data_IF_879173212419
#
_entry.id   IF_879173212419
#
_cell.length_a   1.000
_cell.length_b   1.000
_cell.length_c   1.000
_cell.angle_alpha   90.00
_cell.angle_beta   90.00
_cell.angle_gamma   90.00
#
_symmetry.space_group_name_H-M   'P 1'
#
loop_
_entity.id
_entity.type
_entity.pdbx_description
1 polymer ?
#
# COMPACT_ATOMS: atom_id res chain seq x y z
N UNK A 1 -17.58 1.59 -19.09
CA UNK A 1 -17.33 2.45 -18.15
C UNK A 1 -16.12 3.49 -18.52
N UNK A 2 -15.25 2.54 -19.70
CA UNK A 2 -14.50 3.02 -20.38
C UNK A 2 -13.85 4.22 -21.02
N UNK A 3 -15.40 4.61 -21.48
CA UNK A 3 -15.34 5.84 -22.38
C UNK A 3 -16.18 6.70 -21.34
N UNK A 4 -16.92 6.09 -20.86
CA UNK A 4 -17.67 7.02 -19.66
C UNK A 4 -17.76 6.33 -18.35
N UNK A 5 -17.04 7.43 -17.25
CA UNK A 5 -16.60 6.77 -15.83
C UNK A 5 -17.95 6.84 -15.38
N UNK A 6 -18.73 7.82 -15.84
CA UNK A 6 -20.35 7.83 -14.99
C UNK A 6 -20.75 6.81 -14.78
N UNK A 7 -20.15 5.48 -15.63
CA UNK A 7 -21.16 4.61 -15.40
C UNK A 7 -20.83 3.80 -14.18
N UNK A 8 -19.64 3.46 -13.65
CA UNK A 8 -19.16 3.09 -12.37
C UNK A 8 -19.90 3.70 -11.11
N UNK A 9 -20.85 4.80 -10.98
CA UNK A 9 -21.77 4.78 -10.25
C UNK A 9 -22.91 3.96 -9.91
N UNK A 10 -23.30 3.10 -11.64
CA UNK A 10 -23.97 2.18 -11.25
C UNK A 10 -23.95 1.00 -10.66
N UNK A 11 -22.77 0.91 -10.08
CA UNK A 11 -21.90 -0.32 -8.81
C UNK A 11 -22.32 0.97 -7.51
N UNK A 12 -23.49 2.05 -7.11
CA UNK A 12 -23.58 1.89 -5.88
C UNK A 12 -24.44 1.63 -5.41
N UNK A 13 -25.81 0.97 -6.22
CA UNK A 13 -26.46 -0.35 -5.35
C UNK A 13 -26.01 -1.23 -4.85
N UNK A 14 -25.11 -2.12 -5.54
CA UNK A 14 -24.20 -3.06 -4.98
C UNK A 14 -23.21 -3.46 -3.94
N UNK A 15 -23.45 -1.46 -3.14
CA UNK A 15 -22.17 -1.95 -2.09
C UNK A 15 -23.72 -2.65 -0.87
N UNK A 16 -24.89 -2.86 -1.11
CA UNK A 16 -25.85 -3.58 -0.08
C UNK A 16 -25.57 -4.77 -0.56
N UNK A 17 -25.73 -5.24 -1.15
CA UNK A 17 -26.13 -6.69 -2.14
C UNK A 17 -24.38 -7.50 -1.44
N UNK A 18 -24.86 -8.60 -0.59
CA UNK A 18 -24.24 -9.42 -0.03
C UNK A 18 -23.13 -10.12 -1.00
N UNK A 19 -24.06 -10.48 -2.04
CA UNK A 19 -23.04 -11.65 -3.16
C UNK A 19 -22.30 -10.99 -3.88
N UNK A 20 -22.63 -9.93 -4.10
CA UNK A 20 -21.76 -8.88 -4.96
C UNK A 20 -20.49 -8.20 -4.02
N UNK A 21 -20.53 -7.87 -2.84
CA UNK A 21 -19.23 -7.90 -2.05
C UNK A 21 -18.50 -9.05 -1.79
N UNK A 22 -18.98 -10.18 -1.70
CA UNK A 22 -18.30 -11.63 -1.60
C UNK A 22 -17.60 -11.75 -2.94
N UNK A 23 -18.80 -11.72 -4.32
CA UNK A 23 -17.41 -12.01 -5.35
C UNK A 23 -16.28 -10.77 -5.24
N UNK A 24 -16.58 -9.49 -4.91
CA UNK A 24 -15.74 -8.66 -5.20
C UNK A 24 -14.22 -8.88 -3.94
N UNK A 25 -14.22 -9.71 -2.74
CA UNK A 25 -13.77 -10.13 -1.55
C UNK A 25 -12.88 -10.95 -2.36
N UNK A 26 -13.40 -11.84 -3.13
CA UNK A 26 -12.85 -13.07 -3.85
C UNK A 26 -12.11 -12.63 -4.57
N UNK A 27 -12.36 -11.48 -5.75
CA UNK A 27 -11.29 -11.40 -6.54
C UNK A 27 -10.45 -10.72 -5.88
N UNK A 28 -10.52 -9.62 -4.98
CA UNK A 28 -9.29 -8.42 -4.60
C UNK A 28 -8.37 -9.91 -4.14
N UNK A 29 -9.23 -11.54 -2.94
CA UNK A 29 -8.13 -12.42 -2.38
C UNK A 29 -7.72 -13.47 -3.46
N UNK A 30 -7.71 -13.21 -4.74
CA UNK A 30 -7.00 -13.87 -6.14
C UNK A 30 -6.00 -13.02 -6.43
N UNK A 31 -6.20 -11.65 -6.20
CA UNK A 31 -4.93 -11.25 -6.83
C UNK A 31 -4.06 -10.85 -5.65
N UNK A 32 -4.52 -10.63 -4.39
CA UNK A 32 -3.37 -11.03 -3.58
C UNK A 32 -2.77 -12.45 -3.56
N UNK A 33 -3.16 -13.16 -3.64
CA UNK A 33 -2.48 -14.71 -4.06
C UNK A 33 -1.33 -14.58 -5.30
N UNK A 34 -1.79 -13.93 -6.34
CA UNK A 34 -1.21 -13.83 -7.67
C UNK A 34 0.12 -12.57 -7.05
N UNK A 35 -0.13 -12.00 -6.46
CA UNK A 35 1.24 -10.52 -5.86
C UNK A 35 1.71 -11.82 -4.28
N UNK A 36 1.41 -12.91 -3.84
CA UNK A 36 2.49 -13.24 -3.08
C UNK A 36 2.84 -14.14 -3.83
N UNK A 37 2.62 -14.64 -4.86
CA UNK A 37 3.22 -15.91 -5.31
C UNK A 37 4.65 -14.87 -6.28
N UNK A 38 4.07 -13.83 -6.63
CA UNK A 38 5.20 -13.19 -7.51
C UNK A 38 6.17 -12.99 -6.67
N UNK A 39 5.75 -11.86 -5.48
CA UNK A 39 6.92 -11.90 -4.07
C UNK A 39 7.66 -13.03 -3.95
N UNK A 40 7.20 -13.99 -3.40
CA UNK A 40 8.10 -15.15 -3.23
C UNK A 40 8.96 -15.74 -4.59
N UNK A 41 9.01 -15.35 -5.84
CA UNK A 41 9.09 -16.56 -7.14
C UNK A 41 10.60 -14.90 -7.46
N UNK A 42 10.44 -13.59 -6.65
CA UNK A 42 11.47 -12.69 -7.47
C UNK A 42 12.32 -11.89 -6.17
N UNK A 43 11.45 -12.18 -5.05
CA UNK A 43 12.01 -11.65 -3.59
C UNK A 43 12.36 -12.71 -2.43
N UNK A 44 12.19 -14.22 -2.98
CA UNK A 44 12.04 -14.95 -1.68
C UNK A 44 11.14 -14.79 -0.69
N UNK A 45 10.52 -13.71 -0.63
CA UNK A 45 9.14 -13.79 1.00
C UNK A 45 8.06 -14.60 0.62
N UNK A 46 7.82 -15.28 1.96
CA UNK A 46 6.41 -15.66 2.22
C UNK A 46 5.68 -14.66 3.01
N UNK A 47 4.45 -14.63 1.88
CA UNK A 47 3.39 -13.68 2.36
C UNK A 47 2.04 -14.10 2.53
N UNK A 48 1.43 -13.83 3.76
CA UNK A 48 0.00 -14.32 3.57
C UNK A 48 -1.14 -13.49 2.92
N UNK A 49 -1.20 -13.86 1.61
CA UNK A 49 -2.85 -13.35 1.00
C UNK A 49 -3.79 -12.78 2.10
N UNK A 50 -3.95 -13.17 3.11
CA UNK A 50 -5.20 -12.78 4.08
C UNK A 50 -4.99 -11.50 5.10
N UNK A 51 -3.42 -10.95 4.88
CA UNK A 51 -2.90 -9.88 5.45
C UNK A 51 -3.05 -8.81 5.17
N UNK A 52 -3.20 -7.64 5.82
CA UNK A 52 -3.57 -6.24 4.65
C UNK A 52 -2.37 -5.87 4.13
N UNK A 53 -2.31 -6.04 2.92
CA UNK A 53 -1.55 -5.58 1.50
C UNK A 53 -1.15 -3.46 1.84
N UNK A 54 -0.40 -3.27 2.49
CA UNK A 54 -0.38 -1.67 2.81
C UNK A 54 0.48 -1.30 1.85
N UNK A 55 0.43 -0.62 0.88
CA UNK A 55 1.35 -0.46 -0.60
C UNK A 55 1.60 1.35 -0.76
N UNK A 56 3.30 1.13 -0.67
CA UNK A 56 3.73 2.40 -0.81
C UNK A 56 4.55 2.27 -2.10
N UNK A 57 4.08 2.36 -3.74
CA UNK A 57 5.06 2.09 -4.51
C UNK A 57 5.01 3.80 -5.52
N UNK A 58 6.11 4.27 -5.67
CA UNK A 58 6.48 5.45 -5.74
C UNK A 58 7.70 5.82 -5.99
N UNK A 59 8.34 6.80 -7.00
CA UNK A 59 9.87 7.11 -6.77
C UNK A 59 10.58 7.41 -5.64
N UNK A 60 11.98 7.28 -5.53
CA UNK A 60 11.98 7.61 -4.13
C UNK A 60 12.39 8.97 -3.76
N UNK A 61 11.82 9.56 -3.58
CA UNK A 61 12.07 10.83 -2.59
C UNK A 61 11.32 11.39 -1.42
N UNK A 62 12.57 12.64 -0.56
CA UNK A 62 12.21 12.91 0.95
C UNK A 62 10.63 13.23 0.89
N UNK A 63 10.21 14.09 0.41
CA UNK A 63 9.09 14.60 0.23
C UNK A 63 7.59 13.49 0.04
N UNK A 64 8.21 12.66 -0.60
CA UNK A 64 7.23 11.43 -0.47
C UNK A 64 7.27 10.16 0.68
N UNK A 65 8.07 10.61 1.73
CA UNK A 65 8.25 10.42 3.10
C UNK A 65 8.03 8.71 2.99
N UNK A 66 8.58 8.05 2.39
CA UNK A 66 9.00 6.27 2.72
C UNK A 66 9.44 6.29 3.70
N UNK A 67 10.31 7.24 4.42
CA UNK A 67 11.38 7.11 5.54
C UNK A 67 10.30 7.17 6.81
N UNK A 68 9.30 8.24 6.50
CA UNK A 68 8.41 7.90 7.64
C UNK A 68 7.70 6.59 7.59
N UNK A 69 7.43 5.76 6.75
CA UNK A 69 6.61 5.00 6.60
C UNK A 69 7.31 3.64 7.02
N UNK A 70 8.79 4.02 6.93
CA UNK A 70 9.29 2.47 7.73
C UNK A 70 9.82 2.84 8.77
N UNK A 71 9.73 3.99 9.72
CA UNK A 71 9.88 4.49 10.79
C UNK A 71 8.39 3.94 11.64
N UNK A 72 7.39 4.20 10.90
CA UNK A 72 6.58 3.76 11.67
C UNK A 72 6.22 1.80 11.52
N UNK A 73 6.66 1.63 10.41
CA UNK A 73 7.12 0.12 10.75
C UNK A 73 7.96 -0.88 11.55
N UNK A 74 8.85 0.10 12.32
CA UNK A 74 9.85 0.08 12.76
C UNK A 74 8.93 0.19 14.32
N UNK A 75 8.26 1.09 14.43
CA UNK A 75 7.25 1.39 16.07
C UNK A 75 6.42 0.27 16.23
N UNK A 76 5.80 -0.10 15.01
CA UNK A 76 4.77 -1.55 15.16
C UNK A 76 5.11 -2.92 14.96
N UNK A 77 6.50 -2.97 14.34
CA UNK A 77 7.24 -4.00 15.19
C UNK A 77 7.89 -4.22 16.68
N UNK A 78 8.24 -3.38 17.26
CA UNK A 78 8.29 -2.78 18.84
C UNK A 78 7.43 -3.25 19.50
N UNK A 79 6.39 -2.84 19.27
CA UNK A 79 4.94 -2.66 19.81
C UNK A 79 4.71 -4.19 20.06
N UNK A 80 4.41 -4.88 18.91
CA UNK A 80 4.18 -6.59 18.87
C UNK A 80 5.25 -7.03 19.91
N UNK A 81 6.48 -6.93 19.84
CA UNK A 81 6.89 -7.38 20.64
C UNK A 81 7.31 -6.99 22.15
N UNK A 82 7.37 -5.77 22.37
CA UNK A 82 6.60 -5.40 24.10
C UNK A 82 5.23 -6.05 24.48
N UNK A 83 4.66 -5.63 23.54
CA UNK A 83 2.88 -6.49 23.64
C UNK A 83 2.16 -7.47 22.97
N UNK A 84 3.30 -9.02 23.30
CA UNK A 84 2.69 -10.19 22.46
C UNK A 84 1.19 -10.22 22.40
N UNK A 85 0.73 -10.49 23.51
CA UNK A 85 -0.89 -9.83 23.67
C UNK A 85 -1.89 -9.50 23.36
N UNK A 86 -1.12 -8.24 22.27
CA UNK A 86 -2.14 -6.97 21.70
C UNK A 86 -2.76 -7.96 20.09
N UNK A 87 -3.74 -7.14 20.32
CA UNK A 87 -4.36 -7.88 18.95
C UNK A 87 -4.15 -7.05 17.75
N UNK A 88 -3.17 -7.38 16.76
CA UNK A 88 -2.73 -7.15 15.76
C UNK A 88 -3.37 -7.88 14.12
N UNK A 89 -3.87 -7.54 13.63
CA UNK A 89 -4.20 -8.09 12.33
C UNK A 89 -3.03 -8.25 11.45
N UNK A 90 -2.70 -9.26 11.10
CA UNK A 90 -1.01 -9.25 10.38
C UNK A 90 -1.38 -8.31 8.92
N UNK A 91 -0.51 -7.81 8.92
CA UNK A 91 -0.04 -6.71 7.71
C UNK A 91 1.36 -7.24 7.01
N UNK A 92 1.32 -7.14 5.67
CA UNK A 92 2.12 -7.08 4.75
C UNK A 92 2.47 -5.34 4.14
N UNK A 93 3.51 -4.98 4.84
CA UNK A 93 4.17 -3.90 4.16
C UNK A 93 5.03 -3.87 2.66
N UNK A 94 4.02 -3.25 1.40
CA UNK A 94 5.23 -3.60 0.29
C UNK A 94 5.39 -2.24 0.01
N UNK A 95 7.17 -1.98 -0.40
CA UNK A 95 6.95 -0.80 -0.89
C UNK A 95 8.26 -0.95 -2.63
N UNK A 96 7.87 -0.53 -3.36
CA UNK A 96 8.59 -0.79 -4.52
C UNK A 96 8.75 1.04 -5.48
N UNK A 97 10.30 1.17 -5.38
CA UNK A 97 11.09 2.39 -5.73
C UNK A 97 11.86 2.38 -6.81
N UNK A 98 12.30 3.32 -7.52
CA UNK A 98 13.94 3.82 -7.41
C UNK A 98 13.96 4.94 -7.41
N UNK A 99 15.40 5.05 -7.19
CA UNK A 99 16.05 6.53 -6.68
C UNK A 99 17.07 6.90 -7.97
N UNK A 100 17.77 7.90 -7.67
CA UNK A 100 18.18 8.88 -8.93
C UNK A 100 19.77 8.33 -9.15
N UNK A 101 20.79 8.08 -9.27
CA UNK A 101 21.81 7.49 -9.49
C UNK A 101 22.62 8.00 -8.41
N UNK A 102 22.63 9.52 -8.50
CA UNK A 102 23.37 10.56 -7.72
C UNK A 102 22.35 10.74 -6.37
N UNK A 103 21.64 10.25 -5.78
CA UNK A 103 20.11 10.94 -4.67
C UNK A 103 20.77 9.50 -3.58
N UNK A 104 21.70 10.08 -2.75
CA UNK A 104 22.85 9.41 -1.58
C UNK A 104 21.50 9.59 -0.87
N UNK A 105 20.75 9.94 -0.06
CA UNK A 105 19.81 9.87 0.90
C UNK A 105 18.67 8.73 0.50
N UNK A 106 18.28 9.07 -1.19
CA UNK A 106 17.18 7.67 -1.17
C UNK A 106 17.77 6.68 -1.38
N UNK A 107 19.09 6.37 -1.80
CA UNK A 107 19.48 5.10 -1.66
C UNK A 107 19.52 4.35 0.17
N UNK A 108 20.07 5.39 0.86
CA UNK A 108 20.17 4.87 1.99
C UNK A 108 18.81 4.46 2.82
N UNK A 109 17.85 5.20 2.26
CA UNK A 109 16.67 4.67 2.84
C UNK A 109 16.37 3.84 2.15
N UNK A 110 16.43 3.50 1.08
CA UNK A 110 16.03 1.68 -0.05
C UNK A 110 17.10 0.50 0.98
N UNK A 111 18.46 1.39 1.35
CA UNK A 111 18.67 0.12 2.09
C UNK A 111 18.18 -0.10 3.71
N UNK A 112 17.90 0.86 4.34
CA UNK A 112 17.19 1.11 5.45
C UNK A 112 15.80 0.25 5.49
N UNK A 113 14.93 0.39 3.97
CA UNK A 113 13.50 -0.11 4.09
C UNK A 113 14.41 -1.99 3.81
N UNK A 114 15.16 -2.69 3.76
CA UNK A 114 15.63 -3.57 3.38
C UNK A 114 16.32 -4.08 4.43
N UNK A 115 17.02 -3.44 5.46
CA UNK A 115 17.66 -3.83 6.86
C UNK A 115 16.72 -4.28 7.98
N UNK A 116 15.43 -3.52 7.35
CA UNK A 116 14.07 -3.80 8.47
C UNK A 116 13.64 -4.60 7.92
N UNK A 117 13.06 -4.73 6.90
CA UNK A 117 13.03 -6.30 6.05
C UNK A 117 13.68 -7.09 6.58
N UNK A 118 14.75 -7.59 6.79
CA UNK A 118 16.17 -8.68 7.05
C UNK A 118 15.37 -8.64 8.61
N UNK A 119 15.47 -7.86 9.33
CA UNK A 119 15.19 -7.96 10.84
C UNK A 119 14.01 -8.63 10.88
N UNK A 120 12.80 -7.95 10.18
CA UNK A 120 11.51 -8.33 10.81
C UNK A 120 10.64 -9.32 9.87
N UNK A 121 11.04 -9.76 9.04
CA UNK A 121 11.02 -10.92 8.15
C UNK A 121 11.51 -12.52 9.02
N UNK A 122 12.49 -12.17 9.04
CA UNK A 122 13.07 -13.42 10.42
C UNK A 122 12.72 -13.54 11.54
N UNK A 123 11.92 -12.75 12.29
CA UNK A 123 11.90 -12.70 13.65
C UNK A 123 11.09 -13.57 14.00
N UNK A 124 10.76 -14.60 14.54
CA UNK A 124 10.11 -15.48 14.62
C UNK A 124 9.03 -15.43 15.64
N UNK A 125 9.61 -14.43 16.68
CA UNK A 125 8.46 -14.46 17.37
C UNK A 125 7.52 -13.38 17.53
N UNK A 126 7.29 -12.85 16.75
CA UNK A 126 6.30 -11.69 16.09
C UNK A 126 5.01 -12.52 15.41
N UNK A 127 5.49 -13.91 15.35
CA UNK A 127 4.38 -14.99 14.31
C UNK A 127 3.80 -14.76 12.70
N UNK A 128 5.05 -13.60 12.79
CA UNK A 128 4.12 -13.28 11.07
C UNK A 128 3.46 -12.27 10.88
N UNK A 129 2.63 -11.85 11.76
CA UNK A 129 2.31 -10.64 12.18
C UNK A 129 2.92 -9.86 11.41
N UNK A 130 3.57 -9.01 11.04
CA UNK A 130 4.23 -8.23 10.11
C UNK A 130 5.48 -8.61 9.23
N UNK A 131 4.89 -8.21 7.71
CA UNK A 131 6.03 -8.50 7.07
C UNK A 131 6.01 -7.18 6.01
N UNK A 132 7.43 -7.08 5.44
CA UNK A 132 8.09 -5.79 5.00
C UNK A 132 8.84 -6.32 3.44
N UNK A 133 8.44 -5.85 2.41
CA UNK A 133 8.94 -5.92 1.05
C UNK A 133 9.30 -5.17 0.65
N UNK A 134 10.64 -5.03 -0.20
CA UNK A 134 10.52 -4.48 -1.01
C UNK A 134 10.98 -4.83 -2.45
N UNK A 135 9.81 -4.31 -3.59
CA UNK A 135 9.90 -4.90 -4.52
C UNK A 135 11.32 -3.88 -5.40
N UNK A 136 11.75 -5.38 -6.42
CA UNK A 136 12.73 -4.79 -7.16
C UNK A 136 12.31 -3.81 -8.39
N UNK A 137 12.95 -3.30 -9.21
CA UNK A 137 13.03 -2.56 -10.03
C UNK A 137 11.74 -2.52 -10.69
N UNK A 138 10.64 -1.86 -9.22
CA UNK A 138 9.73 -1.43 -9.51
C UNK A 138 9.10 -0.52 -11.30
N UNK A 139 8.36 -1.29 -12.11
CA UNK A 139 8.04 -0.59 -13.44
C UNK A 139 6.35 -0.97 -13.63
N UNK A 140 6.27 -0.60 -14.72
CA UNK A 140 4.26 -0.50 -15.13
C UNK A 140 4.10 -1.95 -15.33
N UNK A 141 4.79 -3.05 -15.72
CA UNK A 141 4.28 -4.44 -15.63
C UNK A 141 3.85 -4.73 -14.26
N UNK A 142 4.94 -4.38 -13.05
CA UNK A 142 4.65 -4.81 -11.51
C UNK A 142 3.60 -3.80 -11.06
N UNK A 143 3.43 -2.79 -11.49
CA UNK A 143 2.32 -1.37 -11.11
C UNK A 143 0.66 -2.75 -10.99
N UNK A 144 0.33 -3.11 -12.14
CA UNK A 144 -1.10 -3.69 -12.46
C UNK A 144 -1.15 -5.14 -11.34
N UNK A 145 -0.17 -5.33 -10.90
CA UNK A 145 -0.51 -6.65 -10.19
C UNK A 145 -0.37 -5.70 -8.88
N UNK A 146 0.18 -5.09 -8.25
CA UNK A 146 0.49 -4.07 -7.12
C UNK A 146 -1.12 -3.11 -6.76
N UNK A 147 -1.35 -2.88 -8.13
CA UNK A 147 -2.97 -1.94 -7.63
C UNK A 147 -3.89 -3.14 -7.46
N UNK A 148 -3.86 -4.21 -7.91
CA UNK A 148 -5.21 -4.81 -7.82
C UNK A 148 -4.85 -5.57 -6.98
N UNK A 149 -4.27 -6.20 -6.04
CA UNK A 149 -3.66 -6.44 -4.62
C UNK A 149 -3.74 -5.54 -3.62
N UNK A 150 -3.59 -4.29 -3.52
CA UNK A 150 -3.51 -3.78 -2.65
C UNK A 150 -5.24 -3.60 -1.85
N UNK A 151 -4.67 -3.72 -0.15
CA UNK A 151 -5.96 -3.49 0.62
C UNK A 151 -5.92 -1.69 0.88
N UNK A 152 -4.66 -1.60 1.37
CA UNK A 152 -4.15 0.02 1.74
C UNK A 152 -3.11 1.03 0.33
N UNK A 153 -3.30 2.16 0.28
CA UNK A 153 -2.53 2.77 -0.92
C UNK A 153 -2.00 3.83 0.00
N UNK A 154 -0.86 3.68 0.36
CA UNK A 154 -0.09 4.97 1.17
C UNK A 154 0.58 6.08 0.27
N UNK A 155 0.00 7.09 0.62
CA UNK A 155 -0.15 8.39 0.29
C UNK A 155 0.36 9.70 1.05
N UNK A 156 1.34 9.76 1.65
CA UNK A 156 1.76 10.35 3.05
C UNK A 156 2.64 11.20 2.14
N UNK A 157 2.64 11.84 0.90
CA UNK A 157 3.72 12.92 0.71
C UNK A 157 3.62 14.27 1.65
N UNK A 158 4.67 15.18 1.80
CA UNK A 158 4.62 16.29 2.00
C UNK A 158 3.52 17.23 1.42
N UNK A 159 2.58 17.81 2.12
CA UNK A 159 1.44 18.66 1.62
C UNK A 159 2.18 20.13 0.77
N UNK A 160 1.44 20.27 -0.10
CA UNK A 160 2.29 21.11 -1.05
C UNK A 160 3.53 20.60 -2.19
N UNK A 161 3.92 19.67 -1.62
CA UNK A 161 5.41 19.04 -2.90
C UNK A 161 4.79 17.93 -4.04
N UNK A 162 3.56 17.82 -3.65
CA UNK A 162 3.43 16.45 -4.70
C UNK A 162 2.25 17.00 -5.45
N UNK A 163 2.24 17.07 -6.73
CA UNK A 163 1.30 17.38 -7.77
C UNK A 163 0.40 16.35 -8.01
N UNK A 164 -0.46 16.58 -8.78
CA UNK A 164 -1.67 15.40 -8.87
C UNK A 164 -0.64 14.24 -9.31
N UNK A 165 -1.08 12.71 -8.44
CA UNK A 165 -0.40 11.91 -8.71
C UNK A 165 -1.56 10.69 -9.35
N UNK A 166 -1.04 10.28 -10.61
CA UNK A 166 -1.88 9.19 -11.12
C UNK A 166 -1.84 7.86 -10.44
N UNK A 167 -1.24 7.10 -9.59
CA UNK A 167 -0.98 6.07 -8.88
C UNK A 167 -2.38 6.24 -7.53
N UNK A 168 -2.79 7.20 -7.30
CA UNK A 168 -3.91 7.02 -6.24
C UNK A 168 -4.75 7.02 -6.80
N UNK A 169 -5.42 7.56 -8.24
CA UNK A 169 -6.58 7.05 -8.35
C UNK A 169 -6.49 5.82 -9.08
N UNK A 170 -5.50 5.12 -9.85
CA UNK A 170 -5.38 3.43 -10.06
C UNK A 170 -5.90 2.35 -8.65
N UNK A 171 -5.10 2.89 -7.78
CA UNK A 171 -5.64 2.13 -6.45
C UNK A 171 -7.25 2.21 -5.63
N UNK A 172 -7.41 3.56 -6.26
CA UNK A 172 -8.84 3.99 -5.56
C UNK A 172 -9.89 3.22 -6.74
N UNK A 173 -9.74 3.25 -7.89
CA UNK A 173 -10.50 2.69 -8.68
C UNK A 173 -10.18 0.77 -9.14
N UNK A 174 -8.93 0.12 -8.27
CA UNK A 174 -9.44 -1.07 -7.80
C UNK A 174 -9.74 -1.31 -6.32
N UNK A 175 -10.57 -0.47 -5.49
CA UNK A 175 -11.11 -0.22 -4.41
C UNK A 175 -10.07 -0.20 -3.23
N UNK A 176 -8.79 0.47 -3.55
CA UNK A 176 -8.04 0.13 -2.18
C UNK A 176 -7.92 1.41 -1.31
N UNK A 177 -8.68 2.16 -0.30
CA UNK A 177 -8.45 3.09 0.48
C UNK A 177 -7.29 3.71 0.66
N UNK A 178 -7.07 4.98 0.60
CA UNK A 178 -6.14 6.10 0.82
C UNK A 178 -5.59 6.67 1.68
N UNK A 179 -4.51 5.86 2.85
CA UNK A 179 -4.29 6.68 3.40
C UNK A 179 -3.23 7.74 3.54
N UNK A 180 -3.19 9.08 3.39
CA UNK A 180 -2.76 10.06 3.47
C UNK A 180 -2.57 11.51 3.74
N UNK A 181 -1.88 12.25 3.21
CA UNK A 181 -2.16 13.74 3.37
C UNK A 181 -3.12 14.51 3.15
N UNK A 182 -3.22 15.22 3.59
CA UNK A 182 -4.43 16.33 2.34
C UNK A 182 -3.29 17.50 1.71
N UNK A 183 -2.93 16.27 0.25
CA UNK A 183 -2.50 17.03 -0.64
C UNK A 183 -3.26 18.06 -1.55
N UNK A 184 -2.84 19.02 -2.61
CA UNK A 184 -3.57 19.68 -3.76
C UNK A 184 -4.30 18.56 -4.18
N UNK A 185 -3.67 16.80 -4.69
CA UNK A 185 -5.22 16.17 -5.46
C UNK A 185 -5.71 15.83 -4.64
N UNK A 186 -5.47 15.46 -3.53
CA UNK A 186 -6.98 15.46 -2.63
C UNK A 186 -7.86 16.31 -2.53
N UNK A 187 -8.01 17.69 -2.47
CA UNK A 187 -9.01 18.27 -2.82
C UNK A 187 -9.46 18.55 -4.05
N UNK A 188 -9.02 18.17 -5.14
CA UNK A 188 -9.79 17.68 -6.42
C UNK A 188 -10.65 16.81 -6.20
N UNK A 189 -9.94 15.59 -6.00
CA UNK A 189 -10.84 14.33 -6.16
C UNK A 189 -11.66 14.57 -5.12
N UNK A 190 -12.00 15.39 -3.59
CA UNK A 190 -12.61 15.40 -2.84
C UNK A 190 -13.91 16.28 -3.35
N UNK A 191 -13.81 17.23 -4.12
CA UNK A 191 -14.50 18.03 -4.88
C UNK A 191 -15.70 17.23 -5.80
N UNK A 192 -14.99 16.08 -6.04
CA UNK A 192 -15.93 15.37 -7.23
C UNK A 192 -16.73 13.88 -6.44
N UNK A 193 -16.53 13.89 -5.49
CA UNK A 193 -16.98 12.18 -4.67
C UNK A 193 -18.03 12.51 -3.49
N UNK A 194 -19.11 11.67 -3.75
CA UNK A 194 -19.61 11.38 -2.75
C UNK A 194 -19.61 10.28 -2.29
N UNK A 195 -19.19 10.40 -1.22
CA UNK A 195 -19.42 9.08 -0.36
C UNK A 195 -18.20 7.84 -0.50
N UNK A 196 -17.61 7.69 0.09
CA UNK A 196 -16.74 6.18 0.71
C UNK A 196 -15.10 6.87 0.63
N UNK A 197 -14.37 7.89 1.76
CA UNK A 197 -13.73 7.73 2.19
C UNK A 197 -12.64 7.62 3.38
N UNK A 198 -12.62 6.58 4.18
CA UNK A 198 -11.48 6.75 5.40
C UNK A 198 -10.45 7.48 4.57
N UNK A 199 -10.88 9.10 5.49
CA UNK A 199 -9.35 9.44 5.10
C UNK A 199 -9.14 9.88 6.62
N UNK A 200 -8.31 9.03 7.10
CA UNK A 200 -7.15 9.11 8.50
C UNK A 200 -6.88 9.80 8.52
N UNK A 201 -7.21 11.05 9.37
CA UNK A 201 -6.55 12.16 9.76
C UNK A 201 -5.65 11.82 10.75
N UNK A 202 -4.35 11.80 10.17
CA UNK A 202 -2.78 12.05 10.63
C UNK A 202 -2.95 12.99 11.65
N UNK A 203 -3.04 13.58 12.66
CA UNK A 203 -2.44 15.13 12.94
C UNK A 203 -1.29 14.85 13.09
#
# INVERSE_FOLDING_TARGET
WITDLSQIAKLKPLVEDEDARREFMEIKYQNKVRLAKYIKEHNGIDVDPRSIFDIQVKRLHEYKRQLLNILHIMYLYNQIKEHPEMSFYPRTFIFGAKAAAGYLRAKETIKLINSVADVVNNDRSINGKLKVVFIEDYRVSNAEILFAAADVSEQISTASKEASGTGNMKFMLNGAPTLGTMAVSYSHLRAQETGAYLVCRLL
#
